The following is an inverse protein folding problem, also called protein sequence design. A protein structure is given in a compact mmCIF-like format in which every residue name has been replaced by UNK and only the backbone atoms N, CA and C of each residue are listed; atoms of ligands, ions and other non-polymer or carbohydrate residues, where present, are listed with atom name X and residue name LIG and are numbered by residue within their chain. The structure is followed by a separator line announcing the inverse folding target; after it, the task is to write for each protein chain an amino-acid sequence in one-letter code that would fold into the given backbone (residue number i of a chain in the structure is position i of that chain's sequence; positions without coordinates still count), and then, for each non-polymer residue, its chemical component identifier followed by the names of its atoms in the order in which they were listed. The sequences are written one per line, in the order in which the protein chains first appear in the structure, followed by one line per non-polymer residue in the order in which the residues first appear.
data_IF_529475049824
#
_entry.id   IF_529475049824
#
_cell.length_a   1.000
_cell.length_b   1.000
_cell.length_c   1.000
_cell.angle_alpha   90.00
_cell.angle_beta   90.00
_cell.angle_gamma   90.00
#
_symmetry.space_group_name_H-M   'P 1'
#
loop_
_entity.id
_entity.type
_entity.pdbx_description
1 polymer ?
#
# COMPACT_ATOMS: atom_id res chain seq x y z
N UNK A 1 -48.21 -67.54 -36.94
CA UNK A 1 -47.76 -67.34 -38.48
C UNK A 1 -47.16 -68.84 -38.57
N UNK A 2 -45.90 -69.30 -38.66
CA UNK A 2 -45.23 -70.49 -38.65
C UNK A 2 -46.05 -71.64 -38.83
N UNK A 3 -47.26 -71.85 -37.72
CA UNK A 3 -48.01 -72.85 -37.99
C UNK A 3 -49.07 -72.85 -38.71
N UNK A 4 -49.60 -71.78 -39.40
CA UNK A 4 -50.80 -71.25 -40.09
C UNK A 4 -49.94 -71.73 -41.71
N UNK A 5 -48.35 -70.87 -41.60
CA UNK A 5 -47.79 -70.98 -42.86
C UNK A 5 -48.16 -72.96 -43.18
N UNK A 6 -46.94 -73.56 -42.13
CA UNK A 6 -47.36 -75.21 -42.16
C UNK A 6 -48.28 -76.06 -42.65
N UNK A 7 -49.74 -75.34 -42.44
CA UNK A 7 -51.24 -76.12 -42.24
C UNK A 7 -51.36 -75.71 -43.85
N UNK A 8 -51.21 -74.16 -44.36
CA UNK A 8 -51.22 -74.08 -45.73
C UNK A 8 -50.48 -74.48 -46.42
N UNK A 9 -48.95 -75.27 -46.38
CA UNK A 9 -48.14 -76.03 -46.69
C UNK A 9 -48.94 -77.70 -47.18
N UNK A 10 -49.38 -78.06 -45.84
CA UNK A 10 -50.17 -79.14 -46.22
C UNK A 10 -51.19 -79.53 -47.22
N UNK A 11 -52.06 -78.10 -46.76
CA UNK A 11 -53.45 -78.26 -47.46
C UNK A 11 -53.00 -77.96 -48.99
N UNK A 12 -52.19 -77.48 -48.95
CA UNK A 12 -51.39 -77.24 -50.70
C UNK A 12 -51.31 -78.47 -51.19
N UNK A 13 -50.25 -79.26 -50.44
CA UNK A 13 -50.17 -80.98 -50.69
C UNK A 13 -51.50 -81.44 -51.00
N UNK A 14 -51.92 -81.56 -50.52
CA UNK A 14 -53.84 -82.16 -50.65
C UNK A 14 -54.49 -81.93 -51.60
N UNK A 15 -54.65 -80.10 -52.09
CA UNK A 15 -55.14 -79.81 -53.28
C UNK A 15 -54.28 -80.49 -54.39
N UNK A 16 -52.82 -80.60 -54.11
CA UNK A 16 -52.61 -81.15 -55.57
C UNK A 16 -52.47 -82.84 -55.65
N UNK A 17 -52.71 -83.65 -54.80
CA UNK A 17 -53.36 -85.10 -54.81
C UNK A 17 -55.04 -85.06 -54.96
N UNK A 18 -55.57 -84.26 -54.51
CA UNK A 18 -56.99 -84.47 -54.77
C UNK A 18 -57.75 -83.87 -56.24
N UNK A 19 -58.50 -85.30 -56.77
CA UNK A 19 -59.35 -85.40 -58.12
C UNK A 19 -60.81 -85.70 -57.61
N UNK A 20 -61.57 -84.60 -57.07
CA UNK A 20 -63.01 -84.46 -57.05
C UNK A 20 -63.91 -82.93 -57.24
N UNK A 21 -64.52 -82.20 -57.91
CA UNK A 21 -65.16 -81.15 -57.54
C UNK A 21 -65.33 -80.24 -56.57
N UNK A 22 -65.96 -81.13 -55.73
CA UNK A 22 -66.11 -80.16 -54.64
C UNK A 22 -65.46 -80.81 -53.23
N UNK A 23 -64.45 -81.58 -53.45
CA UNK A 23 -63.20 -81.70 -52.44
C UNK A 23 -62.69 -80.91 -52.41
N UNK A 24 -61.89 -80.65 -53.89
CA UNK A 24 -60.87 -78.86 -54.23
C UNK A 24 -61.74 -77.96 -53.63
N UNK A 25 -63.02 -77.78 -53.61
CA UNK A 25 -63.68 -76.37 -53.33
C UNK A 25 -63.74 -76.45 -51.85
N UNK A 26 -63.62 -77.36 -50.61
CA UNK A 26 -63.99 -77.30 -49.63
C UNK A 26 -62.36 -77.02 -49.17
N UNK A 27 -61.27 -77.80 -49.77
CA UNK A 27 -59.79 -77.34 -49.14
C UNK A 27 -59.33 -75.65 -49.75
N UNK A 28 -59.69 -75.59 -50.69
CA UNK A 28 -59.54 -74.31 -51.32
C UNK A 28 -60.52 -73.03 -50.47
N UNK A 29 -61.52 -73.23 -49.66
CA UNK A 29 -61.86 -72.54 -48.84
C UNK A 29 -61.25 -72.17 -47.41
N UNK A 30 -61.40 -73.66 -46.86
CA UNK A 30 -59.90 -73.69 -45.84
C UNK A 30 -58.74 -73.08 -45.99
N UNK A 31 -57.67 -72.99 -47.48
CA UNK A 31 -56.62 -72.57 -47.80
C UNK A 31 -56.98 -70.82 -47.61
N UNK A 32 -58.10 -70.07 -48.32
CA UNK A 32 -58.13 -68.86 -48.17
C UNK A 32 -58.52 -68.33 -46.74
N UNK A 33 -59.30 -68.96 -45.92
CA UNK A 33 -59.39 -68.51 -44.75
C UNK A 33 -58.21 -68.53 -44.14
N UNK A 34 -57.22 -69.19 -43.91
CA UNK A 34 -55.73 -69.50 -43.39
C UNK A 34 -54.80 -68.32 -43.76
N UNK A 35 -55.43 -67.63 -45.27
CA UNK A 35 -54.50 -66.74 -46.17
C UNK A 35 -55.13 -65.33 -45.40
N UNK A 36 -56.30 -65.51 -45.51
CA UNK A 36 -56.90 -64.28 -44.28
C UNK A 36 -56.44 -64.04 -43.25
N UNK A 37 -56.32 -65.15 -42.11
CA UNK A 37 -56.04 -65.09 -40.78
C UNK A 37 -53.99 -64.56 -41.14
N UNK A 38 -54.22 -65.24 -41.95
CA UNK A 38 -52.14 -64.63 -41.86
C UNK A 38 -51.93 -63.08 -42.15
N UNK A 39 -53.26 -62.64 -43.06
CA UNK A 39 -52.85 -61.20 -43.64
C UNK A 39 -53.28 -60.01 -42.56
N UNK A 40 -54.61 -60.78 -41.56
CA UNK A 40 -54.75 -60.10 -40.41
C UNK A 40 -53.68 -60.12 -39.58
N UNK A 41 -53.08 -61.14 -38.66
CA UNK A 41 -51.75 -61.32 -38.38
C UNK A 41 -50.61 -60.51 -38.68
N UNK A 42 -50.71 -59.95 -40.06
CA UNK A 42 -49.35 -59.34 -40.64
C UNK A 42 -50.02 -57.97 -40.44
N UNK A 43 -50.94 -57.78 -40.47
CA UNK A 43 -51.68 -56.44 -40.71
C UNK A 43 -51.67 -55.74 -38.82
N UNK A 44 -51.69 -57.12 -37.73
CA UNK A 44 -51.73 -56.66 -36.50
C UNK A 44 -50.07 -55.97 -35.93
N UNK A 45 -49.36 -57.05 -37.07
CA UNK A 45 -47.54 -56.85 -36.31
C UNK A 45 -47.44 -55.42 -36.94
N UNK A 46 -47.74 -54.97 -38.13
CA UNK A 46 -47.62 -54.08 -39.00
C UNK A 46 -48.15 -53.04 -38.36
N UNK A 47 -48.96 -52.52 -37.43
CA UNK A 47 -49.65 -51.83 -36.71
C UNK A 47 -48.85 -51.74 -35.13
N UNK A 48 -48.44 -52.69 -34.96
CA UNK A 48 -47.85 -52.90 -34.00
C UNK A 48 -46.15 -52.66 -33.83
N UNK A 49 -45.64 -52.51 -35.03
CA UNK A 49 -44.32 -52.22 -34.95
C UNK A 49 -44.30 -50.61 -35.37
N UNK A 50 -45.40 -49.98 -36.26
CA UNK A 50 -45.83 -48.38 -36.13
C UNK A 50 -45.92 -47.49 -35.15
N UNK A 51 -46.81 -48.45 -34.32
CA UNK A 51 -46.89 -47.60 -32.54
C UNK A 51 -45.45 -47.90 -32.14
N UNK A 52 -45.12 -49.07 -31.81
CA UNK A 52 -43.62 -49.02 -30.95
C UNK A 52 -43.05 -48.02 -32.04
N UNK A 53 -42.19 -47.73 -33.09
CA UNK A 53 -42.10 -46.76 -33.57
C UNK A 53 -42.50 -45.15 -33.22
N UNK A 54 -43.74 -44.84 -33.49
CA UNK A 54 -44.24 -43.87 -32.49
C UNK A 54 -44.00 -43.42 -31.76
N UNK A 55 -44.29 -44.45 -30.52
CA UNK A 55 -43.82 -44.44 -29.02
C UNK A 55 -42.41 -44.13 -28.73
N UNK A 56 -41.20 -44.73 -29.39
CA UNK A 56 -40.20 -44.40 -28.92
C UNK A 56 -39.48 -43.50 -29.82
N UNK A 57 -40.32 -42.84 -31.25
CA UNK A 57 -39.80 -41.47 -31.77
C UNK A 57 -40.23 -40.29 -30.90
N UNK A 58 -41.52 -40.47 -30.05
CA UNK A 58 -41.80 -39.39 -29.17
C UNK A 58 -41.28 -39.54 -27.95
N UNK A 59 -40.40 -40.63 -27.53
CA UNK A 59 -39.57 -40.43 -26.58
C UNK A 59 -38.82 -40.22 -26.69
N UNK A 60 -38.28 -40.17 -27.86
CA UNK A 60 -36.43 -39.80 -28.08
C UNK A 60 -36.31 -38.27 -28.69
N UNK A 61 -37.89 -38.05 -28.52
CA UNK A 61 -37.78 -36.16 -28.97
C UNK A 61 -38.02 -35.77 -27.64
N UNK A 62 -38.79 -36.19 -26.78
CA UNK A 62 -38.47 -35.75 -25.79
C UNK A 62 -36.92 -35.43 -24.91
N UNK A 63 -36.45 -36.64 -25.15
CA UNK A 63 -34.80 -36.79 -24.75
C UNK A 63 -34.21 -35.75 -25.35
N UNK A 64 -34.36 -35.53 -26.57
CA UNK A 64 -33.39 -34.29 -27.49
C UNK A 64 -33.49 -33.10 -26.86
N UNK A 65 -35.05 -32.98 -26.46
CA UNK A 65 -35.05 -31.40 -25.98
C UNK A 65 -34.68 -31.13 -24.48
N UNK A 66 -34.72 -32.63 -23.36
CA UNK A 66 -33.80 -32.54 -22.32
C UNK A 66 -32.25 -31.91 -22.70
N UNK A 67 -31.69 -33.17 -23.37
CA UNK A 67 -30.18 -32.61 -24.08
C UNK A 67 -30.09 -31.53 -24.43
N UNK A 68 -31.00 -30.67 -25.02
CA UNK A 68 -30.67 -29.38 -25.63
C UNK A 68 -30.53 -28.69 -24.42
N UNK A 69 -32.11 -28.78 -23.24
CA UNK A 69 -31.81 -27.28 -21.74
C UNK A 69 -30.09 -28.13 -21.05
N UNK A 70 -29.99 -29.44 -21.00
CA UNK A 70 -28.80 -29.70 -19.99
C UNK A 70 -27.63 -29.28 -20.51
N UNK A 71 -27.56 -28.72 -22.59
CA UNK A 71 -26.52 -28.17 -22.95
C UNK A 71 -26.39 -26.94 -22.72
N UNK A 72 -27.57 -25.91 -22.96
CA UNK A 72 -27.35 -24.29 -22.45
C UNK A 72 -27.28 -24.63 -21.06
N UNK A 73 -27.49 -25.25 -19.99
CA UNK A 73 -27.42 -25.24 -18.87
C UNK A 73 -25.94 -25.28 -18.49
N UNK A 74 -25.29 -26.06 -19.15
CA UNK A 74 -24.16 -26.10 -19.28
C UNK A 74 -23.28 -25.06 -19.47
N UNK A 75 -23.36 -24.36 -20.39
CA UNK A 75 -22.95 -23.58 -21.35
C UNK A 75 -22.86 -22.33 -20.14
N UNK A 76 -24.04 -21.85 -19.82
CA UNK A 76 -24.44 -21.07 -18.62
C UNK A 76 -23.65 -21.25 -17.32
N UNK A 77 -23.98 -22.69 -16.89
CA UNK A 77 -22.55 -22.92 -15.62
C UNK A 77 -21.20 -22.07 -16.10
N UNK A 78 -20.54 -23.13 -17.16
CA UNK A 78 -19.20 -22.89 -18.08
C UNK A 78 -19.02 -20.95 -17.99
N UNK A 79 -19.75 -20.09 -18.44
CA UNK A 79 -19.63 -18.78 -18.62
C UNK A 79 -19.39 -18.61 -17.19
N UNK A 80 -20.41 -18.61 -16.10
CA UNK A 80 -20.30 -17.98 -14.92
C UNK A 80 -19.22 -18.69 -14.46
N UNK A 81 -18.52 -19.96 -14.35
CA UNK A 81 -17.00 -20.62 -13.96
C UNK A 81 -16.07 -19.69 -14.23
N UNK A 82 -16.43 -19.10 -15.66
CA UNK A 82 -15.25 -18.19 -16.20
C UNK A 82 -15.63 -16.38 -15.82
N UNK A 83 -16.60 -16.21 -15.35
CA UNK A 83 -16.92 -14.49 -15.29
C UNK A 83 -16.23 -14.98 -13.54
N UNK A 84 -17.34 -15.92 -12.42
CA UNK A 84 -16.47 -15.82 -11.22
C UNK A 84 -14.44 -15.95 -11.13
N UNK A 85 -14.17 -17.03 -11.98
CA UNK A 85 -12.80 -16.99 -11.86
C UNK A 85 -11.96 -15.54 -12.29
N UNK A 86 -12.37 -14.69 -13.37
CA UNK A 86 -12.33 -13.52 -13.64
C UNK A 86 -12.51 -12.51 -12.58
N UNK A 87 -13.01 -12.63 -12.23
CA UNK A 87 -13.86 -11.75 -10.93
C UNK A 87 -12.64 -12.37 -9.33
N UNK A 88 -12.30 -13.12 -9.08
CA UNK A 88 -11.63 -13.96 -8.04
C UNK A 88 -9.85 -13.61 -8.52
N UNK A 89 -9.86 -13.43 -9.95
CA UNK A 89 -8.17 -13.43 -10.22
C UNK A 89 -7.66 -11.76 -10.03
N UNK A 90 -8.46 -10.72 -9.86
CA UNK A 90 -8.43 -9.36 -8.85
C UNK A 90 -7.25 -9.33 -8.50
N UNK A 91 -6.31 -8.83 -8.71
CA UNK A 91 -5.02 -8.32 -7.94
C UNK A 91 -5.14 -6.69 -7.96
N UNK A 92 -5.09 -6.60 -6.49
CA UNK A 92 -5.20 -5.08 -6.55
C UNK A 92 -3.44 -3.92 -7.30
N UNK A 93 -3.02 -3.32 -6.85
CA UNK A 93 -2.04 -2.76 -8.02
C UNK A 93 -0.82 -2.57 -7.08
N UNK A 94 -1.22 -3.08 -5.89
CA UNK A 94 -0.22 -2.79 -4.74
C UNK A 94 -0.21 -4.06 -3.66
N UNK A 95 0.50 -4.99 -3.91
CA UNK A 95 0.50 -5.89 -2.89
C UNK A 95 0.44 -5.88 -1.58
N UNK A 96 0.10 -6.21 -0.13
CA UNK A 96 0.36 -6.53 1.00
C UNK A 96 1.45 -6.26 1.09
N UNK A 97 2.90 -6.92 0.75
CA UNK A 97 3.83 -6.72 1.05
C UNK A 97 4.88 -5.41 0.77
N UNK A 98 3.60 -4.95 -0.32
CA UNK A 98 4.26 -3.87 -1.32
C UNK A 98 4.15 -2.88 -0.17
N UNK A 99 2.98 -2.24 0.27
CA UNK A 99 2.73 -1.75 1.03
C UNK A 99 3.57 -2.10 2.71
N UNK A 100 3.74 -2.93 3.03
CA UNK A 100 4.25 -3.27 4.05
C UNK A 100 3.89 -2.15 5.37
N UNK A 101 2.56 -3.28 6.03
CA UNK A 101 1.73 -3.11 6.69
C UNK A 101 2.76 -3.44 8.27
N UNK A 102 2.47 -2.36 9.67
CA UNK A 102 3.01 -2.79 11.00
C UNK A 102 2.00 -4.17 11.17
N UNK A 103 2.62 -4.77 12.27
CA UNK A 103 1.66 -5.59 12.82
C UNK A 103 0.98 -5.50 13.25
N UNK A 104 0.00 -6.71 14.01
CA UNK A 104 -1.60 -6.46 14.40
C UNK A 104 -1.06 -6.06 15.69
N UNK A 105 -0.31 -6.65 16.30
CA UNK A 105 0.64 -6.08 17.90
C UNK A 105 0.24 -4.61 17.47
N UNK A 106 1.34 -4.22 17.05
CA UNK A 106 1.96 -2.61 16.78
C UNK A 106 0.39 -1.66 16.82
N UNK A 107 -0.15 -2.15 15.97
CA UNK A 107 -1.73 -1.37 15.56
C UNK A 107 -2.31 -1.36 17.03
N UNK A 108 -2.70 -2.21 17.93
CA UNK A 108 -3.23 -2.37 18.83
C UNK A 108 -2.79 -2.03 20.04
N UNK A 109 -1.23 -1.76 19.76
CA UNK A 109 -0.42 -0.87 20.65
C UNK A 109 -0.50 0.98 20.68
N UNK A 110 -0.19 1.13 19.11
CA UNK A 110 0.04 2.67 18.90
C UNK A 110 -1.14 2.57 18.48
N UNK A 111 -2.49 2.62 17.83
CA UNK A 111 -2.95 3.22 17.34
C UNK A 111 -4.21 4.42 18.04
N UNK A 112 -5.05 4.94 17.87
CA UNK A 112 -6.02 5.76 18.58
C UNK A 112 -7.10 4.84 18.96
N UNK A 113 -7.52 5.29 20.22
CA UNK A 113 -8.60 4.44 20.68
C UNK A 113 -10.26 4.10 19.64
N UNK A 114 -10.24 5.61 18.62
CA UNK A 114 -11.72 5.41 17.93
C UNK A 114 -10.76 4.63 16.74
N UNK A 115 -9.72 4.59 15.96
CA UNK A 115 -9.53 3.30 15.11
C UNK A 115 -9.52 1.96 15.94
N UNK A 116 -8.93 1.54 17.13
CA UNK A 116 -9.16 0.24 17.88
C UNK A 116 -10.57 0.23 17.69
N UNK A 117 -11.86 1.12 18.35
CA UNK A 117 -12.87 0.71 18.51
C UNK A 117 -13.93 0.44 17.33
N UNK A 118 -13.56 0.78 16.12
CA UNK A 118 -14.34 0.20 14.45
C UNK A 118 -13.55 -1.09 14.11
N UNK A 119 -12.03 -1.39 14.67
CA UNK A 119 -11.53 -2.48 14.08
C UNK A 119 -11.99 -4.02 14.92
N UNK A 120 -12.91 -3.43 15.71
CA UNK A 120 -13.54 -4.73 16.47
C UNK A 120 -14.59 -5.40 15.64
N UNK A 121 -15.20 -4.94 14.83
CA UNK A 121 -16.50 -5.05 13.46
C UNK A 121 -16.03 -6.74 12.93
N UNK A 122 -15.02 -6.53 12.39
CA UNK A 122 -14.96 -7.55 10.98
C UNK A 122 -13.24 -7.73 10.40
N UNK A 123 -12.44 -8.38 10.24
CA UNK A 123 -11.21 -8.67 9.65
C UNK A 123 -11.08 -7.61 8.35
N UNK A 124 -12.22 -7.28 7.56
CA UNK A 124 -12.12 -6.57 6.69
C UNK A 124 -11.81 -4.93 7.81
N UNK A 125 -12.35 -4.67 8.34
CA UNK A 125 -13.10 -3.26 8.84
C UNK A 125 -11.44 -2.64 9.84
N UNK A 126 -10.64 -4.08 10.46
CA UNK A 126 -9.25 -4.09 11.02
C UNK A 126 -8.43 -4.06 9.72
N UNK A 127 -8.44 -4.55 8.65
CA UNK A 127 -7.65 -4.16 7.73
C UNK A 127 -7.44 -2.66 7.34
N UNK A 128 -9.16 -2.09 6.94
CA UNK A 128 -9.12 -0.55 6.29
C UNK A 128 -8.98 0.27 8.11
N UNK A 129 -8.71 0.14 9.34
CA UNK A 129 -8.29 1.01 10.07
C UNK A 129 -6.82 0.88 10.38
N UNK A 130 -5.99 -0.16 10.08
CA UNK A 130 -4.30 -0.51 10.01
C UNK A 130 -4.06 0.37 8.81
N UNK A 131 -4.76 0.49 7.53
CA UNK A 131 -4.41 1.07 6.36
C UNK A 131 -4.69 2.81 7.03
N UNK A 132 -5.87 3.91 7.79
CA UNK A 132 -6.11 4.39 7.75
C UNK A 132 -5.06 4.85 8.83
N UNK A 133 -4.00 4.14 9.87
CA UNK A 133 -3.53 4.50 10.90
C UNK A 133 -2.49 5.19 10.42
N UNK A 134 -1.68 3.54 9.17
CA UNK A 134 -0.43 3.84 8.53
C UNK A 134 -0.50 5.05 7.77
N UNK A 135 -1.48 5.43 7.06
CA UNK A 135 -1.56 6.73 6.10
C UNK A 135 -1.64 8.43 7.26
N UNK A 136 -2.51 8.08 8.04
CA UNK A 136 -2.11 9.19 9.51
C UNK A 136 -0.68 9.31 9.78
N UNK A 137 -0.16 8.02 10.02
CA UNK A 137 1.50 7.94 10.44
C UNK A 137 2.37 8.31 9.26
N UNK A 138 2.52 8.05 8.10
CA UNK A 138 3.37 8.26 7.05
C UNK A 138 3.27 10.28 6.66
N UNK A 139 1.82 10.22 7.07
CA UNK A 139 1.78 11.92 6.71
C UNK A 139 2.03 12.89 7.52
N UNK A 140 2.39 12.18 8.61
CA UNK A 140 3.02 13.12 9.80
C UNK A 140 4.67 13.02 9.88
N UNK A 141 4.88 11.78 9.61
CA UNK A 141 6.45 11.48 9.31
C UNK A 141 7.16 12.36 8.14
N UNK A 142 5.91 12.30 6.94
CA UNK A 142 6.25 13.37 5.90
C UNK A 142 7.05 14.60 6.31
N UNK A 143 5.94 15.06 7.00
CA UNK A 143 5.98 16.65 7.58
C UNK A 143 6.97 16.92 8.58
N UNK A 144 6.90 15.82 9.32
CA UNK A 144 8.24 15.74 10.64
C UNK A 144 9.51 16.03 9.38
N UNK A 145 9.54 15.57 8.31
CA UNK A 145 10.64 14.99 7.87
C UNK A 145 10.93 16.52 6.83
N UNK A 146 10.06 17.08 6.37
CA UNK A 146 10.05 18.44 6.07
C UNK A 146 10.45 19.56 6.76
N UNK A 147 9.86 19.54 7.79
CA UNK A 147 10.49 20.45 8.84
C UNK A 147 11.50 20.61 9.49
N UNK A 148 12.30 18.95 9.24
CA UNK A 148 13.49 18.69 9.99
C UNK A 148 14.54 19.28 8.36
N UNK A 149 14.17 19.07 7.39
CA UNK A 149 14.78 19.76 6.59
C UNK A 149 14.81 21.02 6.60
N UNK A 150 14.22 21.90 6.63
CA UNK A 150 14.02 22.84 6.55
C UNK A 150 15.02 23.43 7.38
N UNK A 151 14.75 23.00 9.24
CA UNK A 151 15.72 23.16 10.29
C UNK A 151 16.98 23.02 9.74
N UNK A 152 17.29 21.93 9.31
CA UNK A 152 19.16 21.30 8.78
C UNK A 152 19.20 22.94 7.79
N UNK A 153 18.23 23.42 6.66
CA UNK A 153 18.77 24.27 5.66
C UNK A 153 19.13 25.74 6.13
N UNK A 154 18.41 25.86 7.38
CA UNK A 154 18.61 26.84 7.97
C UNK A 154 19.70 27.18 8.90
N UNK A 155 19.99 26.27 9.72
CA UNK A 155 21.19 26.03 10.84
C UNK A 155 22.42 25.73 9.40
N UNK A 156 22.45 25.40 8.67
CA UNK A 156 23.58 25.17 7.47
C UNK A 156 23.83 26.84 7.06
N UNK A 157 22.87 27.53 6.85
CA UNK A 157 23.01 28.86 6.41
C UNK A 157 23.24 29.88 7.74
N UNK A 158 23.55 29.74 8.56
CA UNK A 158 23.62 29.98 10.12
C UNK A 158 25.45 29.91 10.42
N UNK A 159 25.19 28.37 10.19
CA UNK A 159 27.06 27.89 10.21
C UNK A 159 27.94 28.71 8.86
N UNK A 160 27.19 28.02 8.31
CA UNK A 160 28.01 29.10 6.99
C UNK A 160 28.26 30.40 6.92
N UNK A 161 27.19 31.64 7.79
CA UNK A 161 27.32 32.66 7.83
C UNK A 161 27.95 33.12 8.99
N UNK A 162 28.45 32.62 9.49
CA UNK A 162 29.34 32.78 10.61
C UNK A 162 30.91 32.13 10.43
N UNK A 163 30.66 31.20 9.59
CA UNK A 163 32.21 30.51 8.87
C UNK A 163 32.88 32.02 7.75
N UNK A 164 31.90 33.01 7.19
CA UNK A 164 31.98 33.91 6.25
C UNK A 164 32.94 34.82 7.55
N UNK A 165 31.85 35.19 8.75
CA UNK A 165 32.40 36.34 9.45
C UNK A 165 33.55 36.19 9.89
N UNK A 166 34.17 34.64 10.45
CA UNK A 166 34.97 34.32 10.68
C UNK A 166 36.35 34.19 9.71
N UNK A 167 35.97 33.99 8.72
CA UNK A 167 37.28 34.07 7.60
C UNK A 167 37.56 35.79 7.26
N UNK A 168 36.38 36.58 7.05
CA UNK A 168 36.24 38.00 7.02
C UNK A 168 37.46 38.39 8.09
N UNK A 169 37.40 38.14 9.43
CA UNK A 169 37.29 38.42 10.91
C UNK A 169 39.04 38.25 10.70
N UNK A 170 39.74 36.91 10.51
CA UNK A 170 40.74 36.70 10.12
C UNK A 170 41.49 37.73 9.17
N UNK A 171 40.98 37.70 7.79
CA UNK A 171 41.75 38.74 7.14
C UNK A 171 41.75 39.89 7.49
N UNK A 172 40.84 40.72 7.74
CA UNK A 172 41.27 41.81 8.76
C UNK A 172 41.78 41.96 9.46
N UNK A 173 42.31 41.17 10.81
CA UNK A 173 42.95 41.19 11.82
C UNK A 173 44.19 40.97 11.11
N UNK A 174 44.20 39.67 9.93
CA UNK A 174 45.97 39.48 9.47
C UNK A 174 46.26 41.19 8.74
N UNK A 175 45.36 41.93 7.79
CA UNK A 175 45.39 43.41 7.16
C UNK A 175 46.05 44.30 8.37
N UNK A 176 45.26 44.23 9.60
CA UNK A 176 45.65 45.33 10.72
C UNK A 176 47.06 44.66 11.60
N UNK A 177 47.32 43.69 11.71
CA UNK A 177 48.83 43.25 12.22
C UNK A 177 49.69 43.37 11.28
N UNK A 178 49.65 43.47 9.84
CA UNK A 178 50.59 43.81 8.74
C UNK A 178 50.80 45.53 9.22
N UNK A 179 49.06 46.29 8.97
CA UNK A 179 49.34 47.81 9.33
C UNK A 179 50.15 48.23 10.36
N UNK A 180 49.71 47.83 11.83
CA UNK A 180 50.31 47.77 12.52
C UNK A 180 51.93 47.67 13.11
N UNK A 181 52.63 46.92 12.53
CA UNK A 181 53.63 46.45 12.22
C UNK A 181 54.87 47.51 12.75
N UNK A 182 54.66 48.33 11.54
CA UNK A 182 55.81 49.32 11.72
C UNK A 182 55.26 50.43 13.14
N UNK A 183 54.57 50.37 13.59
CA UNK A 183 54.13 51.18 14.79
C UNK A 183 54.66 49.88 15.92
N UNK A 184 53.92 49.00 16.04
CA UNK A 184 54.71 48.02 16.89
C UNK A 184 55.87 47.99 16.78
N UNK A 185 56.69 48.04 15.83
CA UNK A 185 58.71 48.23 16.11
C UNK A 185 59.25 49.69 16.40
N UNK A 186 58.38 50.81 16.11
CA UNK A 186 58.57 52.07 17.17
C UNK A 186 58.35 52.07 18.57
N UNK A 187 57.16 51.41 18.64
CA UNK A 187 56.49 51.30 20.34
C UNK A 187 56.66 50.44 21.24
N UNK A 188 57.58 49.17 20.47
CA UNK A 188 57.80 47.94 21.40
C UNK A 188 59.02 48.49 22.19
N UNK A 189 59.84 49.53 21.63
CA UNK A 189 61.32 49.81 23.33
C UNK A 189 60.78 50.80 23.95
N UNK A 190 59.06 51.23 24.08
CA UNK A 190 58.75 51.92 25.02
C UNK A 190 58.15 51.06 26.22
N UNK A 191 57.90 51.54 27.85
CA UNK A 191 57.43 51.07 28.73
C UNK A 191 56.31 50.49 28.48
N UNK A 192 55.91 48.39 29.24
CA UNK A 192 55.22 47.65 28.69
C UNK A 192 54.48 48.06 29.64
N UNK A 193 52.70 48.70 29.01
CA UNK A 193 51.49 48.29 29.54
C UNK A 193 51.35 46.92 30.76
N UNK A 194 51.57 47.56 31.60
CA UNK A 194 51.25 46.24 32.50
C UNK A 194 49.68 45.92 32.53
N UNK A 195 49.51 45.15 31.88
CA UNK A 195 47.88 45.23 32.24
C UNK A 195 47.73 43.91 33.33
N UNK A 196 46.78 44.26 34.22
CA UNK A 196 46.82 43.91 35.51
C UNK A 196 45.67 42.66 35.02
N UNK A 197 45.78 41.33 36.45
CA UNK A 197 45.28 40.08 35.75
C UNK A 197 44.02 39.98 35.25
N UNK A 198 44.04 39.06 33.69
CA UNK A 198 42.80 39.59 33.07
C UNK A 198 41.37 39.00 32.98
N UNK A 199 41.78 38.30 33.88
CA UNK A 199 39.97 36.78 34.35
C UNK A 199 39.25 37.99 35.06
N UNK A 200 39.45 39.35 35.79
CA UNK A 200 38.32 40.48 36.27
C UNK A 200 37.85 41.19 35.15
N UNK A 201 38.91 41.83 34.25
CA UNK A 201 38.89 42.73 33.31
C UNK A 201 37.99 42.13 32.18
N UNK A 202 38.35 40.64 31.66
CA UNK A 202 37.55 40.53 30.55
C UNK A 202 35.76 40.01 30.68
N UNK A 203 35.97 40.37 32.01
CA UNK A 203 34.30 39.94 32.70
C UNK A 203 33.30 41.54 32.53
N UNK A 204 34.37 42.20 32.33
CA UNK A 204 33.67 44.05 32.62
C UNK A 204 32.57 44.30 30.91
N UNK A 205 31.36 44.48 31.40
CA UNK A 205 30.80 45.44 30.25
C UNK A 205 31.90 46.75 29.43
N UNK A 206 31.71 46.77 27.78
CA UNK A 206 32.42 47.46 27.18
C UNK A 206 32.64 48.40 27.84
N UNK A 207 31.57 49.45 27.91
CA UNK A 207 31.94 51.11 28.76
C UNK A 207 32.87 51.15 29.69
N UNK A 208 32.85 49.95 30.61
CA UNK A 208 33.44 50.07 32.27
C UNK A 208 35.06 49.38 31.20
N UNK A 209 34.73 48.74 31.02
CA UNK A 209 36.56 47.98 30.23
C UNK A 209 37.07 48.92 29.36
N UNK A 210 36.66 49.85 29.06
CA UNK A 210 36.99 51.17 28.23
C UNK A 210 37.48 51.78 29.08
N UNK A 211 36.78 52.60 30.33
CA UNK A 211 37.18 53.22 31.36
C UNK A 211 38.46 52.70 32.23
N UNK A 212 38.17 51.54 32.09
CA UNK A 212 39.57 50.40 33.12
C UNK A 212 40.91 50.85 32.36
N UNK A 213 40.53 50.74 30.89
CA UNK A 213 41.94 50.63 30.19
C UNK A 213 42.69 51.80 29.55
N UNK A 214 41.80 53.18 29.93
CA UNK A 214 42.22 54.68 30.34
C UNK A 214 42.79 55.08 31.33
N UNK A 215 42.53 54.81 32.51
CA UNK A 215 42.93 54.86 33.83
C UNK A 215 44.15 54.28 33.96
N UNK A 216 44.19 52.88 33.93
CA UNK A 216 45.31 51.98 34.03
C UNK A 216 46.14 52.33 32.78
N UNK A 217 46.34 53.12 32.18
CA UNK A 217 47.13 53.99 31.09
C UNK A 217 47.22 55.31 31.21
N UNK A 218 46.79 55.65 31.71
CA UNK A 218 47.13 56.99 32.55
C UNK A 218 47.99 56.95 33.60
N UNK A 219 47.70 55.80 34.56
CA UNK A 219 48.70 55.46 35.47
C UNK A 219 50.27 54.86 35.32
N UNK A 220 50.03 54.59 34.04
CA UNK A 220 51.40 54.20 33.79
C UNK A 220 51.96 55.18 33.02
N UNK A 221 51.53 55.73 31.99
CA UNK A 221 51.79 56.66 31.06
C UNK A 221 52.80 58.36 31.59
N UNK A 222 51.91 58.50 32.76
CA UNK A 222 51.56 59.63 33.20
C UNK A 222 52.42 60.05 34.96
N UNK A 223 52.66 58.33 35.66
CA UNK A 223 52.80 58.24 37.01
C UNK A 223 52.15 58.51 37.94
N UNK A 224 51.06 58.96 37.63
CA UNK A 224 49.56 59.67 38.59
C UNK A 224 49.61 58.25 39.27
N UNK A 225 49.49 59.24 40.89
CA UNK A 225 48.96 58.30 42.12
C UNK A 225 47.79 57.71 41.87
N UNK A 226 47.54 57.13 41.28
CA UNK A 226 45.81 56.72 40.53
C UNK A 226 46.14 54.80 41.00
N UNK A 227 45.45 54.72 41.91
CA UNK A 227 45.12 53.12 42.16
C UNK A 227 44.03 52.90 41.34
N UNK A 228 43.52 52.04 40.59
CA UNK A 228 42.86 51.15 39.86
C UNK A 228 42.80 49.73 39.87
N UNK A 229 41.44 49.82 40.73
CA UNK A 229 40.85 48.44 41.54
C UNK A 229 39.73 47.36 40.89
N UNK A 230 39.03 46.67 40.08
CA UNK A 230 38.43 45.85 39.87
C UNK A 230 37.71 44.94 41.22
N UNK A 231 36.48 45.95 41.75
CA UNK A 231 35.75 45.53 42.81
C UNK A 231 34.61 44.87 42.41
N UNK A 232 34.40 43.20 42.96
CA UNK A 232 33.21 42.72 42.49
C UNK A 232 33.41 41.00 42.28
N UNK A 233 31.88 40.30 42.43
CA UNK A 233 31.80 39.00 42.43
C UNK A 233 32.41 38.62 41.08
N UNK A 234 33.36 38.21 40.81
CA UNK A 234 33.21 36.87 39.53
C UNK A 234 32.58 36.10 39.13
N UNK A 235 31.75 35.46 40.04
CA UNK A 235 30.76 34.16 40.04
C UNK A 235 29.58 34.56 39.02
N UNK A 236 28.76 36.54 40.20
CA UNK A 236 28.08 37.20 39.63
C UNK A 236 27.80 37.92 37.97
N UNK A 237 28.96 38.05 37.44
CA UNK A 237 29.31 38.82 36.64
C UNK A 237 29.44 37.36 35.43
N UNK A 238 30.13 36.25 35.85
CA UNK A 238 29.41 34.92 34.58
C UNK A 238 28.29 34.62 34.63
N UNK A 239 27.60 34.86 35.52
CA UNK A 239 25.72 34.46 35.92
C UNK A 239 25.25 35.57 34.94
N UNK A 240 25.61 36.58 34.75
CA UNK A 240 25.20 38.33 34.19
C UNK A 240 25.31 37.39 32.84
N UNK A 241 26.30 37.25 32.01
CA UNK A 241 26.77 36.80 30.93
C UNK A 241 26.18 35.91 30.34
N UNK A 242 26.06 34.87 30.86
CA UNK A 242 25.61 33.31 30.57
C UNK A 242 23.92 33.92 30.60
N UNK A 243 22.94 34.44 31.57
CA UNK A 243 21.77 35.01 31.63
C UNK A 243 21.50 36.53 30.39
N UNK A 244 22.34 37.18 29.91
CA UNK A 244 22.31 37.57 28.80
C UNK A 244 22.64 37.24 27.45
N UNK A 245 23.13 36.34 27.30
CA UNK A 245 23.47 35.56 26.09
C UNK A 245 22.70 34.15 25.76
N UNK A 246 21.43 34.41 27.09
CA UNK A 246 20.71 32.70 27.19
C UNK A 246 19.15 34.01 26.86
N UNK A 247 19.22 34.87 26.75
CA UNK A 247 18.13 35.78 27.03
C UNK A 247 17.97 36.61 25.40
N UNK A 248 19.43 36.74 24.46
CA UNK A 248 19.63 36.84 23.27
C UNK A 248 19.32 35.83 22.77
N UNK A 249 19.49 34.68 22.95
CA UNK A 249 19.23 33.47 22.23
C UNK A 249 17.79 33.04 22.04
N UNK A 250 17.08 33.58 23.08
CA UNK A 250 15.47 33.32 23.04
C UNK A 250 14.68 34.47 22.31
N UNK A 251 15.45 36.22 22.56
CA UNK A 251 14.65 36.24 21.97
C UNK A 251 15.07 36.46 19.66
N UNK A 252 16.45 35.76 19.39
CA UNK A 252 16.23 35.13 18.49
C UNK A 252 15.54 34.17 17.60
N UNK A 253 15.00 33.25 19.03
CA UNK A 253 13.92 32.45 18.81
C UNK A 253 12.91 32.55 18.88
N UNK A 254 12.49 33.74 18.79
CA UNK A 254 11.19 34.27 19.52
C UNK A 254 11.36 35.25 18.15
N UNK A 255 11.59 35.62 17.48
CA UNK A 255 11.37 36.74 15.89
C UNK A 255 11.78 35.96 14.64
N UNK A 256 11.76 34.40 14.80
CA UNK A 256 11.64 34.06 13.94
C UNK A 256 10.34 33.16 13.70
N UNK A 257 9.58 33.72 14.15
CA UNK A 257 7.89 32.78 14.45
C UNK A 257 6.67 34.25 14.28
N UNK A 258 7.06 35.50 13.39
CA UNK A 258 6.29 36.32 13.45
C UNK A 258 6.08 36.27 11.65
#
# INVERSE_FOLDING_TARGET
MEEELRSLRDLAGELVTASGGDAVKALAKSGMLRLLRLKAENARLAHGTERLREETAKAKASLEQDDLALQNLLYEKQYYEKEVSGCRSFKSAFSDETIGLQTEEEFWANAEEDLKNKAKASDHDLMLQRLAHEMRLRKSMAKDLEERKKSKSMLLQKVGGQERVLKQLQSHLRGLDESARPLHEVLSGGPAVRLAPRAAVDLLPLPLFVLYSQMAAARDALGLPLTVAVTGSVEEAVALQQQAASEQQQEAEAGQGE
#
